data_IF_261763916945
#
_entry.id   IF_261763916945
#
_cell.length_a   1.000
_cell.length_b   1.000
_cell.length_c   1.000
_cell.angle_alpha   90.00
_cell.angle_beta   90.00
_cell.angle_gamma   90.00
#
_symmetry.space_group_name_H-M   'P 1'
#
loop_
_entity.id
_entity.type
_entity.pdbx_description
1 polymer ?
#
# COMPACT_ATOMS: atom_id res chain seq x y z
N UNK A 1 3.31 -2.38 -21.23
CA UNK A 1 2.40 -1.75 -22.05
C UNK A 1 0.98 -1.67 -21.29
N UNK A 2 0.24 -0.30 -21.85
CA UNK A 2 -1.55 -0.02 -21.35
C UNK A 2 -1.85 -0.03 -22.29
N UNK A 3 -3.44 -0.34 -21.92
CA UNK A 3 -4.09 0.07 -23.40
C UNK A 3 -5.02 0.97 -22.87
N UNK A 4 -5.02 2.42 -24.08
CA UNK A 4 -5.99 3.31 -24.08
C UNK A 4 -6.36 4.10 -25.05
N UNK A 5 -7.94 4.37 -24.92
CA UNK A 5 -8.73 4.63 -26.15
C UNK A 5 -8.45 3.33 -27.13
N UNK A 6 -8.16 2.44 -26.98
CA UNK A 6 -8.34 1.28 -27.93
C UNK A 6 -6.63 0.98 -28.70
N UNK A 7 -5.85 1.99 -28.29
CA UNK A 7 -4.14 2.18 -28.48
C UNK A 7 -3.12 1.33 -27.81
N UNK A 8 -2.36 0.18 -27.73
CA UNK A 8 -1.64 0.22 -26.76
C UNK A 8 -0.16 1.10 -26.86
N UNK A 9 -0.23 1.71 -25.30
CA UNK A 9 0.19 3.47 -25.07
C UNK A 9 2.02 2.51 -24.20
N UNK A 10 3.14 2.98 -24.56
CA UNK A 10 4.29 2.64 -23.07
C UNK A 10 3.62 3.65 -22.27
N UNK A 11 4.53 3.02 -21.09
CA UNK A 11 4.79 3.86 -19.72
C UNK A 11 5.20 5.35 -20.02
N UNK A 12 6.31 5.48 -20.57
CA UNK A 12 6.69 6.69 -20.70
C UNK A 12 5.89 7.57 -21.53
N UNK A 13 5.43 7.10 -22.51
CA UNK A 13 3.98 8.04 -22.88
C UNK A 13 3.10 8.13 -22.18
N UNK A 14 2.54 7.62 -21.50
CA UNK A 14 1.54 7.87 -20.67
C UNK A 14 1.88 9.04 -19.38
N UNK A 15 3.07 8.83 -18.87
CA UNK A 15 3.83 9.53 -17.81
C UNK A 15 4.21 10.89 -18.32
N UNK A 16 4.63 11.15 -19.50
CA UNK A 16 4.24 12.18 -20.09
C UNK A 16 3.00 13.18 -19.88
N UNK A 17 2.04 12.26 -20.94
CA UNK A 17 0.22 13.20 -21.10
C UNK A 17 0.04 13.48 -20.01
N UNK A 18 0.44 12.52 -18.43
CA UNK A 18 -0.40 12.88 -17.52
C UNK A 18 0.93 14.34 -16.65
N UNK A 19 1.93 14.66 -16.94
CA UNK A 19 2.58 15.77 -16.75
C UNK A 19 2.27 16.75 -17.51
N UNK A 20 1.70 16.76 -18.90
CA UNK A 20 1.62 17.88 -20.05
C UNK A 20 -0.09 18.27 -19.28
N UNK A 21 -0.06 19.70 -19.05
CA UNK A 21 -1.56 19.76 -19.16
C UNK A 21 -2.25 19.99 -20.36
N UNK A 22 -3.84 20.39 -20.70
CA UNK A 22 -4.70 20.76 -21.74
C UNK A 22 -3.63 21.48 -23.09
N UNK A 23 -2.85 22.94 -22.13
CA UNK A 23 -2.63 23.48 -23.23
C UNK A 23 -0.98 23.06 -23.93
N UNK A 24 -0.81 21.96 -23.46
CA UNK A 24 0.62 20.99 -24.06
C UNK A 24 1.83 21.61 -23.31
N UNK A 25 2.03 22.39 -21.99
CA UNK A 25 2.55 23.05 -21.37
C UNK A 25 2.83 21.60 -20.15
N UNK A 26 4.18 21.49 -19.76
CA UNK A 26 4.35 20.82 -18.07
C UNK A 26 3.54 21.35 -16.89
N UNK A 27 2.93 20.31 -16.13
CA UNK A 27 2.35 20.81 -14.78
C UNK A 27 3.16 21.16 -14.22
N UNK A 28 4.61 20.47 -14.29
CA UNK A 28 5.74 20.53 -13.20
C UNK A 28 6.39 20.97 -13.80
N UNK A 29 7.38 21.94 -13.29
CA UNK A 29 8.90 22.30 -14.16
C UNK A 29 9.82 21.69 -13.67
N UNK A 30 9.32 21.28 -12.81
CA UNK A 30 10.93 19.91 -12.05
C UNK A 30 10.85 18.46 -13.07
N UNK A 31 9.30 18.19 -13.52
CA UNK A 31 9.60 17.29 -14.84
C UNK A 31 10.50 17.70 -15.99
N UNK A 32 11.03 18.81 -16.13
CA UNK A 32 11.46 19.01 -17.73
C UNK A 32 12.46 18.06 -18.12
N UNK A 33 13.03 18.13 -17.47
CA UNK A 33 14.78 17.23 -17.56
C UNK A 33 14.30 15.92 -17.78
N UNK A 34 13.52 15.30 -17.12
CA UNK A 34 12.89 13.77 -17.21
C UNK A 34 12.31 13.57 -18.57
N UNK A 35 11.41 15.11 -19.05
CA UNK A 35 10.66 14.96 -20.34
C UNK A 35 11.48 14.66 -21.62
N UNK A 36 12.48 15.70 -21.39
CA UNK A 36 13.23 16.00 -22.46
C UNK A 36 14.08 14.67 -22.76
N UNK A 37 14.47 14.07 -21.43
CA UNK A 37 15.34 12.44 -21.63
C UNK A 37 14.26 11.75 -22.42
N UNK A 38 12.81 11.50 -21.90
CA UNK A 38 11.92 10.62 -22.91
C UNK A 38 12.09 11.01 -24.37
N UNK A 39 11.72 11.96 -24.70
CA UNK A 39 11.77 12.26 -26.15
C UNK A 39 13.32 11.66 -26.80
N UNK A 40 14.22 12.14 -25.95
CA UNK A 40 15.35 12.02 -26.56
C UNK A 40 16.20 10.37 -26.45
N UNK A 41 15.35 9.58 -25.74
CA UNK A 41 15.51 7.90 -25.47
C UNK A 41 14.15 7.60 -26.70
N UNK A 42 13.57 8.02 -26.51
CA UNK A 42 12.49 7.58 -27.42
C UNK A 42 13.10 7.40 -29.23
N UNK A 43 13.46 9.08 -29.23
CA UNK A 43 14.53 8.68 -30.61
C UNK A 43 15.69 8.34 -30.93
N UNK A 44 16.49 7.56 -30.04
CA UNK A 44 17.57 6.78 -30.01
C UNK A 44 16.71 5.65 -30.25
N UNK A 45 15.55 5.38 -29.32
CA UNK A 45 15.20 4.03 -29.45
C UNK A 45 14.65 3.98 -31.32
N UNK A 46 13.91 4.71 -31.90
CA UNK A 46 13.35 4.40 -33.42
C UNK A 46 14.44 4.40 -33.86
N UNK A 47 15.55 4.96 -33.82
CA UNK A 47 16.99 4.92 -34.66
C UNK A 47 17.73 3.32 -34.46
N UNK A 48 17.31 2.87 -33.22
CA UNK A 48 17.59 1.63 -32.72
C UNK A 48 18.77 1.37 -32.14
N UNK A 49 19.06 2.76 -31.54
CA UNK A 49 20.32 2.84 -30.85
C UNK A 49 20.59 2.55 -30.02
N UNK A 50 19.26 2.33 -28.84
CA UNK A 50 18.41 2.17 -27.73
C UNK A 50 17.52 1.07 -27.48
N UNK A 51 18.30 0.12 -27.16
CA UNK A 51 17.23 -1.06 -26.63
C UNK A 51 16.73 -1.25 -25.16
N UNK A 52 15.33 -1.22 -25.10
CA UNK A 52 14.89 -1.38 -23.50
C UNK A 52 14.51 -2.96 -23.21
N UNK A 53 15.58 -3.09 -22.57
CA UNK A 53 15.34 -4.36 -21.59
C UNK A 53 15.18 -4.55 -20.64
N UNK A 54 13.87 -5.38 -19.96
CA UNK A 54 13.20 -5.46 -18.71
C UNK A 54 12.56 -4.60 -17.87
N UNK A 55 13.17 -4.22 -17.25
CA UNK A 55 12.59 -2.91 -15.53
C UNK A 55 13.56 -2.01 -16.30
N UNK A 56 14.73 -1.69 -17.34
CA UNK A 56 15.57 -0.62 -17.57
C UNK A 56 14.93 0.07 -18.77
N UNK A 57 13.69 0.35 -18.56
CA UNK A 57 12.57 0.63 -19.71
C UNK A 57 13.13 2.56 -19.33
N UNK A 58 12.01 3.05 -20.86
CA UNK A 58 12.73 4.63 -20.49
C UNK A 58 12.28 6.20 -20.08
N UNK A 59 11.52 5.10 -19.18
CA UNK A 59 10.73 6.14 -18.13
C UNK A 59 12.07 5.87 -16.87
N UNK A 60 12.25 4.50 -16.85
CA UNK A 60 13.33 4.31 -15.52
C UNK A 60 14.49 5.05 -15.72
N UNK A 61 15.11 5.15 -16.70
CA UNK A 61 16.42 5.74 -17.13
C UNK A 61 16.27 7.24 -17.18
N UNK A 62 15.43 7.98 -17.49
CA UNK A 62 14.92 9.31 -17.70
C UNK A 62 14.55 9.96 -16.09
N UNK A 63 14.16 8.79 -15.10
CA UNK A 63 13.93 9.48 -13.81
C UNK A 63 15.11 9.42 -12.97
N UNK A 64 16.30 8.18 -13.82
CA UNK A 64 17.61 8.01 -12.63
C UNK A 64 16.96 6.89 -11.44
N UNK A 65 15.90 6.63 -11.62
CA UNK A 65 15.21 5.55 -10.79
C UNK A 65 14.92 4.45 -10.98
N UNK A 66 15.98 3.44 -10.82
CA UNK A 66 15.97 1.90 -11.45
C UNK A 66 14.79 0.67 -10.73
N UNK A 67 14.05 0.67 -11.20
CA UNK A 67 12.56 -0.71 -10.68
C UNK A 67 13.68 -1.43 -9.69
N UNK A 68 12.58 -1.73 -8.11
CA UNK A 68 13.40 -2.13 -7.11
C UNK A 68 13.00 -3.92 -7.48
N UNK A 69 14.65 -4.63 -7.80
CA UNK A 69 14.51 -5.79 -8.27
C UNK A 69 13.81 -7.23 -7.02
N UNK A 70 13.39 -6.71 -5.86
CA UNK A 70 12.54 -6.97 -4.88
C UNK A 70 11.14 -7.06 -5.23
N UNK A 71 10.61 -5.81 -6.29
CA UNK A 71 9.19 -5.76 -6.14
C UNK A 71 8.29 -6.86 -7.27
N UNK A 72 7.46 -7.54 -6.59
CA UNK A 72 6.81 -8.41 -7.89
C UNK A 72 6.02 -6.89 -8.91
N UNK A 73 6.58 -6.56 -9.98
CA UNK A 73 5.29 -5.97 -10.82
C UNK A 73 4.03 -7.06 -11.32
N UNK A 74 3.41 -6.42 -10.67
CA UNK A 74 1.90 -7.33 -11.45
C UNK A 74 1.45 -7.33 -12.46
N UNK A 75 1.94 -8.37 -13.52
CA UNK A 75 1.00 -7.64 -14.21
C UNK A 75 -0.66 -7.47 -14.49
N UNK A 76 -0.82 -6.27 -14.76
CA UNK A 76 -1.91 -5.19 -14.93
C UNK A 76 -3.31 -5.77 -13.52
N UNK A 77 -3.46 -4.32 -13.51
CA UNK A 77 -4.73 -4.50 -11.97
C UNK A 77 -5.94 -5.48 -12.72
N UNK A 78 -5.98 -6.34 -13.62
CA UNK A 78 -7.20 -7.23 -13.81
C UNK A 78 -6.91 -8.80 -13.51
N UNK A 79 -5.51 -9.10 -13.27
CA UNK A 79 -5.27 -10.55 -12.66
C UNK A 79 -5.01 -10.39 -11.07
N UNK A 80 -5.88 -11.30 -11.15
CA UNK A 80 -6.43 -11.77 -9.67
C UNK A 80 -5.18 -12.61 -9.05
N UNK A 81 -4.83 -12.34 -7.35
CA UNK A 81 -3.94 -13.13 -7.16
C UNK A 81 -4.53 -14.69 -7.38
N UNK A 82 -5.83 -15.09 -7.05
CA UNK A 82 -6.21 -16.54 -7.25
C UNK A 82 -6.13 -17.21 -8.69
N UNK A 83 -5.45 -16.19 -9.71
CA UNK A 83 -5.45 -16.62 -10.88
C UNK A 83 -3.81 -17.07 -10.87
N UNK A 84 -3.09 -16.69 -10.15
CA UNK A 84 -1.89 -17.27 -9.73
C UNK A 84 -1.53 -18.40 -8.81
N UNK A 85 -2.24 -18.17 -7.31
CA UNK A 85 -1.87 -18.69 -6.34
C UNK A 85 -3.55 -19.93 -6.91
N UNK A 86 -3.58 -21.17 -6.83
CA UNK A 86 -4.86 -22.05 -6.88
C UNK A 86 -5.38 -21.79 -5.38
N UNK A 87 -5.95 -20.97 -4.78
CA UNK A 87 -6.80 -20.36 -3.97
C UNK A 87 -7.96 -20.86 -4.47
N UNK A 88 -9.02 -22.34 -3.47
CA UNK A 88 -10.04 -22.38 -3.96
C UNK A 88 -11.01 -21.45 -3.54
N UNK A 89 -11.89 -20.96 -4.17
CA UNK A 89 -12.82 -19.58 -4.29
C UNK A 89 -13.38 -20.31 -2.89
N UNK A 90 -13.13 -19.63 -2.06
CA UNK A 90 -14.30 -19.67 -0.36
C UNK A 90 -15.38 -19.58 -0.46
N UNK A 91 -16.11 -20.37 -1.30
CA UNK A 91 -17.98 -20.77 -0.84
C UNK A 91 -18.38 -20.71 0.54
N UNK A 92 -17.47 -21.20 1.22
CA UNK A 92 -18.41 -21.46 2.60
C UNK A 92 -18.37 -20.40 3.19
N UNK A 93 -17.39 -19.32 3.49
CA UNK A 93 -17.72 -17.61 4.16
C UNK A 93 -18.95 -17.00 3.76
N UNK A 94 -19.49 -17.49 2.28
CA UNK A 94 -20.25 -16.21 1.89
C UNK A 94 -21.41 -16.63 2.90
N UNK A 95 -21.66 -18.10 2.47
CA UNK A 95 -22.56 -18.64 3.37
C UNK A 95 -22.39 -18.14 4.73
N UNK A 96 -21.97 -18.44 5.45
CA UNK A 96 -22.08 -18.22 7.00
C UNK A 96 -21.70 -16.75 7.18
N UNK A 97 -21.45 -15.75 6.02
CA UNK A 97 -21.69 -14.12 6.08
C UNK A 97 -23.23 -14.09 5.71
N UNK A 98 -23.70 -14.13 5.11
CA UNK A 98 -25.30 -14.60 5.13
C UNK A 98 -26.52 -15.02 5.82
N UNK A 99 -25.75 -15.71 6.59
CA UNK A 99 -26.65 -16.67 7.74
C UNK A 99 -26.56 -15.38 8.65
N UNK A 100 -24.80 -14.83 9.11
CA UNK A 100 -25.14 -13.96 10.14
C UNK A 100 -26.44 -12.31 10.07
N UNK A 101 -25.85 -12.19 8.27
CA UNK A 101 -26.55 -11.08 8.43
C UNK A 101 -28.26 -11.18 8.47
N UNK A 102 -28.55 -12.83 8.60
CA UNK A 102 -30.04 -12.84 7.98
C UNK A 102 -30.56 -12.60 9.76
N UNK A 103 -29.76 -13.27 10.75
CA UNK A 103 -29.85 -13.01 12.40
C UNK A 103 -29.80 -11.96 12.73
N UNK A 104 -28.73 -11.48 12.23
CA UNK A 104 -28.53 -9.87 12.74
C UNK A 104 -30.07 -8.71 12.38
N UNK A 105 -30.87 -9.52 11.49
CA UNK A 105 -31.39 -8.66 10.62
C UNK A 105 -32.89 -9.25 11.67
N UNK A 106 -32.64 -10.20 12.27
CA UNK A 106 -34.38 -10.68 12.71
C UNK A 106 -34.17 -9.87 14.03
N UNK A 107 -32.62 -10.36 14.95
CA UNK A 107 -32.57 -9.29 16.42
C UNK A 107 -32.81 -7.96 16.06
N UNK A 108 -32.43 -7.28 15.28
CA UNK A 108 -33.21 -5.86 14.63
C UNK A 108 -34.45 -5.53 14.69
N UNK A 109 -34.94 -6.34 14.10
CA UNK A 109 -36.41 -6.20 13.85
C UNK A 109 -37.29 -6.15 15.41
N UNK A 110 -36.69 -7.42 15.94
CA UNK A 110 -36.94 -7.70 17.69
C UNK A 110 -36.67 -6.86 18.64
N UNK A 111 -35.92 -5.80 18.52
CA UNK A 111 -35.75 -4.75 19.38
C UNK A 111 -36.48 -3.51 18.80
N UNK A 112 -36.96 -3.15 17.93
CA UNK A 112 -37.66 -2.72 16.94
C UNK A 112 -38.90 -2.78 17.99
N UNK A 113 -39.47 -4.04 17.95
CA UNK A 113 -40.48 -4.04 18.25
C UNK A 113 -40.92 -3.95 20.08
N UNK A 114 -39.88 -4.52 20.64
CA UNK A 114 -40.03 -4.23 21.99
C UNK A 114 -39.62 -2.86 22.19
N UNK A 115 -38.73 -1.77 21.47
CA UNK A 115 -39.22 -0.48 21.82
C UNK A 115 -40.24 -0.13 21.13
N UNK A 116 -40.84 -0.19 20.35
CA UNK A 116 -42.36 0.50 20.39
C UNK A 116 -43.59 0.20 20.88
N UNK A 117 -43.32 -0.66 22.05
CA UNK A 117 -44.11 -1.11 23.19
C UNK A 117 -44.13 -0.30 24.44
N UNK A 118 -43.02 0.65 24.84
CA UNK A 118 -43.06 1.18 25.54
C UNK A 118 -43.37 2.76 25.76
N UNK A 119 -44.93 2.70 25.70
CA UNK A 119 -45.55 3.61 26.45
C UNK A 119 -46.34 3.86 28.17
N UNK A 120 -45.07 3.16 29.07
CA UNK A 120 -45.64 3.55 30.50
C UNK A 120 -45.12 4.28 30.81
N UNK A 121 -45.09 5.52 31.10
CA UNK A 121 -45.50 6.67 31.94
C UNK A 121 -45.05 6.27 33.02
N UNK A 122 -43.24 5.91 33.65
CA UNK A 122 -43.25 5.74 35.10
C UNK A 122 -43.45 7.02 35.90
N UNK A 123 -44.47 6.79 36.34
CA UNK A 123 -44.63 8.50 37.48
C UNK A 123 -43.61 8.27 38.57
N UNK A 124 -42.29 9.01 38.55
CA UNK A 124 -41.35 9.22 39.69
C UNK A 124 -41.23 10.18 40.17
N UNK A 125 -41.48 10.50 41.67
CA UNK A 125 -41.81 11.30 42.30
C UNK A 125 -39.80 11.75 42.47
N UNK A 126 -39.62 12.96 42.29
CA UNK A 126 -38.80 13.82 42.36
C UNK A 126 -37.73 13.42 43.61
N UNK A 127 -37.93 12.80 44.54
CA UNK A 127 -37.39 12.48 45.75
C UNK A 127 -36.31 11.80 46.42
N UNK A 128 -36.26 11.15 45.64
CA UNK A 128 -35.26 10.14 45.59
C UNK A 128 -34.33 9.70 44.98
N UNK A 129 -33.18 9.93 44.94
CA UNK A 129 -31.45 9.90 43.86
C UNK A 129 -31.07 10.11 44.94
N UNK A 130 -30.01 8.93 45.37
CA UNK A 130 -28.96 8.32 45.82
C UNK A 130 -27.82 8.69 44.65
N UNK A 131 -27.44 10.30 45.23
CA UNK A 131 -26.30 10.27 44.56
C UNK A 131 -25.01 8.99 44.27
N UNK A 132 -24.98 8.56 43.19
CA UNK A 132 -23.68 8.35 43.18
C UNK A 132 -22.27 8.84 42.03
N UNK A 133 -21.67 8.54 42.90
CA UNK A 133 -20.04 9.29 42.64
C UNK A 133 -19.61 8.87 41.35
N UNK A 134 -19.55 9.67 40.39
CA UNK A 134 -18.96 9.57 38.96
C UNK A 134 -17.31 9.44 39.33
N UNK A 135 -16.66 8.50 39.31
CA UNK A 135 -15.42 8.18 39.08
C UNK A 135 -15.13 6.92 38.50
N UNK A 136 -14.34 6.47 37.14
CA UNK A 136 -13.94 6.24 36.69
C UNK A 136 -14.15 6.24 34.56
N UNK A 137 -13.60 7.49 34.06
CA UNK A 137 -13.35 7.79 32.84
C UNK A 137 -12.08 6.76 32.72
N UNK A 138 -11.65 5.55 33.07
CA UNK A 138 -10.22 5.38 32.03
C UNK A 138 -10.10 5.61 30.29
N UNK A 139 -9.81 7.41 29.86
CA UNK A 139 -9.00 7.76 28.89
C UNK A 139 -8.25 6.51 28.40
N UNK A 140 -8.08 5.61 27.74
CA UNK A 140 -7.06 5.29 26.92
C UNK A 140 -6.25 6.28 25.94
N UNK A 141 -5.47 6.86 26.19
CA UNK A 141 -4.68 8.67 25.72
C UNK A 141 -3.81 7.65 25.47
N UNK A 142 -3.64 7.69 23.68
CA UNK A 142 -2.50 7.19 23.42
C UNK A 142 -1.33 8.60 23.41
N UNK A 143 -0.20 8.82 24.26
CA UNK A 143 0.35 9.61 24.18
C UNK A 143 2.08 8.98 23.50
N UNK A 144 2.37 9.49 22.58
CA UNK A 144 3.70 9.02 22.15
C UNK A 144 4.35 9.54 23.25
N UNK A 145 5.89 8.66 23.70
CA UNK A 145 6.61 9.44 24.23
C UNK A 145 8.04 9.58 23.31
N UNK A 146 8.68 10.52 22.90
CA UNK A 146 9.45 11.29 22.67
C UNK A 146 10.75 10.81 23.89
N UNK A 147 11.54 9.90 23.65
CA UNK A 147 13.03 9.89 24.51
C UNK A 147 14.16 10.39 23.67
N UNK A 148 15.22 10.85 23.79
CA UNK A 148 16.49 11.53 23.47
C UNK A 148 17.41 10.31 23.90
N UNK A 149 18.62 10.20 23.15
CA UNK A 149 19.90 9.83 23.15
C UNK A 149 20.31 8.43 24.56
N UNK A 150 20.81 7.70 24.03
CA UNK A 150 21.92 6.74 24.57
C UNK A 150 22.35 6.01 23.92
N UNK A 151 23.45 6.23 23.24
CA UNK A 151 24.76 5.65 22.30
C UNK A 151 25.28 4.45 23.03
N UNK A 152 24.78 3.08 23.03
CA UNK A 152 25.13 2.02 23.23
C UNK A 152 25.85 1.87 21.89
N UNK A 153 27.58 1.49 22.18
CA UNK A 153 28.22 0.82 20.99
C UNK A 153 27.77 -0.33 20.62
N UNK A 154 27.81 -0.73 19.28
CA UNK A 154 27.42 -1.72 18.79
C UNK A 154 28.15 -2.86 19.03
N UNK A 155 28.58 -4.14 19.44
CA UNK A 155 29.04 -5.16 19.54
C UNK A 155 30.24 -5.98 18.27
N UNK A 156 31.50 -5.55 18.41
CA UNK A 156 32.17 -5.60 17.59
C UNK A 156 32.14 -7.15 16.72
N UNK A 157 31.81 -7.50 15.61
CA UNK A 157 32.03 -9.17 15.09
C UNK A 157 33.33 -8.82 14.49
N UNK A 158 33.94 -9.84 15.03
CA UNK A 158 35.31 -9.82 13.86
C UNK A 158 34.77 -10.48 12.57
N UNK A 159 35.12 -9.35 11.63
CA UNK A 159 35.02 -9.72 10.53
C UNK A 159 36.80 -9.89 9.27
N UNK A 160 36.06 -11.15 9.02
CA UNK A 160 37.34 -11.91 8.14
C UNK A 160 37.07 -11.57 6.53
N UNK A 161 37.85 -10.47 6.14
CA UNK A 161 37.43 -10.40 4.58
C UNK A 161 38.12 -11.30 3.83
N UNK A 162 37.85 -12.16 3.34
CA UNK A 162 38.28 -12.94 1.89
C UNK A 162 37.78 -12.77 0.67
N UNK A 163 38.24 -11.59 -0.16
CA UNK A 163 38.07 -11.28 -1.33
C UNK A 163 37.68 -12.36 -2.36
N UNK A 164 36.52 -12.10 -2.89
CA UNK A 164 35.69 -13.45 -3.92
C UNK A 164 36.22 -12.75 -5.19
N UNK A 165 36.95 -13.52 -5.79
CA UNK A 165 37.86 -13.22 -7.22
C UNK A 165 37.13 -13.37 -8.41
N UNK A 166 35.89 -12.93 -8.41
CA UNK A 166 34.53 -12.63 -9.51
C UNK A 166 33.72 -11.94 -9.62
N UNK A 167 33.58 -11.06 -8.78
CA UNK A 167 32.74 -10.38 -8.97
C UNK A 167 33.09 -9.35 -7.54
N UNK A 168 33.50 -8.13 -7.59
CA UNK A 168 33.15 -6.83 -7.19
C UNK A 168 32.69 -6.52 -5.44
N UNK A 169 31.93 -7.09 -5.31
CA UNK A 169 30.85 -7.23 -4.37
C UNK A 169 31.17 -7.72 -2.81
N UNK A 170 31.03 -7.62 -1.80
CA UNK A 170 31.44 -8.19 -1.25
C UNK A 170 30.32 -9.39 -0.24
N UNK A 171 30.74 -10.29 -0.02
CA UNK A 171 29.59 -11.06 0.21
C UNK A 171 29.76 -11.42 1.71
N UNK A 172 28.56 -11.03 2.48
CA UNK A 172 28.61 -11.54 4.10
C UNK A 172 28.58 -12.87 4.33
N UNK A 173 28.65 -13.42 4.98
CA UNK A 173 28.12 -14.42 5.57
C UNK A 173 28.26 -14.64 7.07
N UNK A 174 27.24 -15.24 7.76
CA UNK A 174 26.49 -14.84 8.86
C UNK A 174 26.41 -16.90 9.78
N UNK A 175 27.20 -16.97 10.20
CA UNK A 175 27.41 -17.62 10.62
C UNK A 175 26.29 -17.74 12.37
N UNK A 176 25.47 -18.64 12.48
CA UNK A 176 24.42 -19.02 13.43
C UNK A 176 25.32 -19.78 14.20
N UNK A 177 25.71 -20.14 15.61
CA UNK A 177 26.53 -20.90 16.20
C UNK A 177 25.03 -21.95 16.30
N UNK A 178 25.04 -23.39 16.82
CA UNK A 178 24.24 -24.12 17.56
C UNK A 178 24.91 -24.26 18.95
#
# INVERSE_FOLDING_TARGET
MFKKNGKWERRDGLWLEQQTGPDGELKNPACKNASELIVEYNTQKSQGTFESVGTNDVLSQALSRPEHKGRVCGQSKFVKPSQYFNLSRSSNKDNEVQSMRREIEELKALVRGLCANRDVEPSVDPKNVPTVDQHNSFKASCSAQEKQDGVAEPPTIPVDSQECKLCDAPTYTIYVGG
#
